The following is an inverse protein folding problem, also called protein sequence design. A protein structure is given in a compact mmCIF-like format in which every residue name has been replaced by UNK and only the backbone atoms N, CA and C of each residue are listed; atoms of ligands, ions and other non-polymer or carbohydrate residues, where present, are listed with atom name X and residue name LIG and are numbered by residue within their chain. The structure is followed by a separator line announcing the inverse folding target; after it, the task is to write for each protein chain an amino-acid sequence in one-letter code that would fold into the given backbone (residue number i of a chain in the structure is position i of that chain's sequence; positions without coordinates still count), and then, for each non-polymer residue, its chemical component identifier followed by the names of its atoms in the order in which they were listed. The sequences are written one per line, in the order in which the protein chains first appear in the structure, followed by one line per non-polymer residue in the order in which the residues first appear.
data_IF_728965883184
#
_entry.id   IF_728965883184
#
_cell.length_a   1.000
_cell.length_b   1.000
_cell.length_c   1.000
_cell.angle_alpha   90.00
_cell.angle_beta   90.00
_cell.angle_gamma   90.00
#
_symmetry.space_group_name_H-M   'P 1'
#
loop_
_entity.id
_entity.type
_entity.pdbx_description
1 polymer ?
#
# COMPACT_ATOMS: atom_id res chain seq x y z
N UNK A 1 -2.31 9.93 -12.37
CA UNK A 1 -2.00 9.25 -11.16
C UNK A 1 -0.63 9.71 -11.23
N UNK A 2 0.37 10.02 -10.12
CA UNK A 2 1.89 10.57 -9.75
C UNK A 2 1.97 11.56 -11.47
N UNK A 3 1.15 12.79 -11.45
CA UNK A 3 1.20 14.13 -12.37
C UNK A 3 2.24 14.93 -11.40
N UNK A 4 2.44 15.31 -9.96
CA UNK A 4 3.16 15.81 -9.02
C UNK A 4 4.43 15.75 -9.73
N UNK A 5 5.18 17.43 -9.74
CA UNK A 5 6.54 17.47 -10.20
C UNK A 5 7.52 16.64 -8.92
N UNK A 6 7.18 16.87 -7.99
CA UNK A 6 8.15 16.48 -7.20
C UNK A 6 8.19 14.86 -7.22
N UNK A 7 7.27 14.40 -7.75
CA UNK A 7 7.65 12.81 -7.45
C UNK A 7 8.57 11.73 -9.53
N UNK A 8 7.98 13.15 -10.00
CA UNK A 8 8.88 13.00 -11.36
C UNK A 8 9.87 13.45 -11.32
N UNK A 9 10.50 14.24 -10.28
CA UNK A 9 12.03 14.70 -10.01
C UNK A 9 12.95 13.33 -9.20
N UNK A 10 12.18 12.61 -8.99
CA UNK A 10 12.53 11.42 -7.87
C UNK A 10 12.27 9.78 -8.72
N UNK A 11 11.45 9.38 -9.25
CA UNK A 11 10.92 8.32 -9.72
C UNK A 11 10.66 8.58 -11.51
N UNK A 12 11.10 8.04 -12.44
CA UNK A 12 10.59 8.12 -13.85
C UNK A 12 9.29 7.75 -13.83
N UNK A 13 8.54 7.61 -14.75
CA UNK A 13 6.76 7.91 -14.84
C UNK A 13 6.78 5.41 -15.11
N UNK A 14 8.32 5.13 -15.49
CA UNK A 14 7.80 4.09 -16.47
C UNK A 14 8.62 3.51 -14.65
N UNK A 15 9.35 3.70 -14.21
CA UNK A 15 9.35 2.87 -12.68
C UNK A 15 8.08 2.87 -11.68
N UNK A 16 7.48 4.02 -11.86
CA UNK A 16 6.08 4.43 -10.67
C UNK A 16 4.54 3.44 -11.56
N UNK A 17 5.04 3.34 -12.92
CA UNK A 17 3.97 2.41 -13.39
C UNK A 17 4.41 0.46 -13.29
N UNK A 18 5.63 0.05 -13.02
CA UNK A 18 6.02 -1.40 -12.79
C UNK A 18 5.92 -1.67 -11.59
N UNK A 19 5.60 -0.42 -10.51
CA UNK A 19 6.29 -1.05 -9.28
C UNK A 19 4.40 -0.49 -8.51
N UNK A 20 3.52 -0.44 -9.20
CA UNK A 20 1.46 0.03 -8.76
C UNK A 20 1.31 -1.75 -8.38
N UNK A 21 1.42 -2.16 -7.31
CA UNK A 21 1.05 -2.93 -6.63
C UNK A 21 -0.81 -3.31 -7.04
N UNK A 22 -1.25 -4.44 -7.70
CA UNK A 22 -2.45 -4.62 -7.66
C UNK A 22 -3.23 -5.69 -6.64
N UNK A 23 -3.60 -5.26 -5.59
CA UNK A 23 -4.20 -5.25 -3.99
C UNK A 23 -5.89 -4.99 -4.28
N UNK A 24 -6.17 -6.25 -3.62
CA UNK A 24 -7.69 -6.58 -3.28
C UNK A 24 -8.38 -5.38 -2.49
N UNK A 25 -9.42 -5.23 -3.14
CA UNK A 25 -9.82 -3.93 -2.55
C UNK A 25 -9.67 -3.33 -0.81
N UNK A 26 -9.76 -4.96 0.29
CA UNK A 26 -9.80 -4.54 1.20
C UNK A 26 -8.36 -4.67 1.68
N UNK A 27 -7.35 -4.81 1.05
CA UNK A 27 -5.67 -4.92 1.27
C UNK A 27 -5.61 -3.22 0.80
N UNK A 28 -5.91 -2.97 -0.35
CA UNK A 28 -6.17 -1.87 -0.59
C UNK A 28 -6.25 -0.43 0.12
N UNK A 29 -7.85 -1.00 0.65
CA UNK A 29 -8.48 0.04 2.30
C UNK A 29 -7.59 -0.25 2.91
N UNK A 30 -6.59 -0.76 3.24
CA UNK A 30 -5.92 -1.33 4.79
C UNK A 30 -4.67 -0.25 4.04
N UNK A 31 -4.04 -0.10 3.27
CA UNK A 31 -2.77 0.29 2.99
C UNK A 31 -3.34 1.67 2.97
N UNK A 32 -4.27 2.19 1.99
CA UNK A 32 -4.85 3.92 2.24
C UNK A 32 -4.98 3.99 4.19
N UNK A 33 -5.49 3.40 4.73
CA UNK A 33 -5.59 3.64 6.01
C UNK A 33 -4.44 3.18 6.99
N UNK A 34 -3.58 2.77 6.94
CA UNK A 34 -1.90 3.53 7.35
C UNK A 34 -0.92 4.01 6.43
N UNK A 35 -1.33 4.43 5.42
CA UNK A 35 -0.18 5.23 4.90
C UNK A 35 -0.88 6.08 3.68
N UNK A 36 -0.77 7.37 4.06
CA UNK A 36 -0.87 8.65 2.84
C UNK A 36 -0.74 7.96 1.56
N UNK A 37 -1.20 9.23 1.32
CA UNK A 37 -0.95 8.90 -0.48
C UNK A 37 0.43 9.63 -1.22
N UNK A 38 1.00 10.59 -0.17
CA UNK A 38 2.20 11.58 0.11
C UNK A 38 3.05 10.52 0.32
N UNK A 39 3.10 9.46 1.65
CA UNK A 39 4.18 8.37 2.00
C UNK A 39 4.32 7.02 1.01
N UNK A 40 3.15 6.76 0.11
CA UNK A 40 3.12 6.09 -0.76
C UNK A 40 3.75 6.30 -1.89
N UNK A 41 3.82 7.51 -2.27
CA UNK A 41 4.67 8.24 -3.48
C UNK A 41 6.21 8.10 -3.27
N UNK A 42 6.63 8.65 -2.24
CA UNK A 42 7.63 8.83 -1.59
C UNK A 42 8.80 7.61 -1.17
N UNK A 43 7.91 7.15 0.01
CA UNK A 43 9.32 5.85 0.50
C UNK A 43 7.94 4.87 0.39
N UNK A 44 7.13 3.93 0.35
CA UNK A 44 6.77 3.24 0.08
C UNK A 44 5.82 2.95 -0.83
N UNK A 45 6.58 3.18 -2.12
CA UNK A 45 6.41 2.88 -3.54
C UNK A 45 6.40 1.08 -4.16
N UNK A 46 6.75 0.60 -3.11
CA UNK A 46 7.34 -0.73 -3.85
C UNK A 46 6.88 -1.60 -2.70
N UNK A 47 6.25 -3.30 -3.58
CA UNK A 47 5.68 -4.02 -2.37
C UNK A 47 6.71 -4.77 -1.35
N UNK A 48 8.06 -4.82 -1.50
CA UNK A 48 8.79 -5.12 -0.78
C UNK A 48 9.10 -4.25 0.46
N UNK A 49 9.11 -3.00 -0.15
CA UNK A 49 8.70 -1.87 1.34
C UNK A 49 7.72 -1.95 1.81
N UNK A 50 6.48 -1.81 0.97
CA UNK A 50 5.39 -2.08 2.02
C UNK A 50 4.96 -3.64 2.80
N UNK A 51 5.92 -4.74 2.49
CA UNK A 51 6.14 -5.89 3.40
C UNK A 51 7.60 -5.68 4.26
N UNK A 52 7.88 -4.47 4.03
CA UNK A 52 8.90 -4.04 5.37
C UNK A 52 7.96 -2.98 6.38
N UNK A 53 6.91 -2.82 6.39
CA UNK A 53 6.54 -1.65 7.02
C UNK A 53 5.55 -2.94 8.36
N UNK A 54 5.87 -2.75 9.71
CA UNK A 54 5.52 -3.54 11.01
C UNK A 54 3.62 -3.64 10.87
N UNK A 55 2.94 -2.32 10.16
CA UNK A 55 1.60 -2.38 10.44
C UNK A 55 1.21 -3.01 9.21
N UNK A 56 1.57 -3.28 8.28
CA UNK A 56 0.82 -3.80 7.18
C UNK A 56 1.44 -5.30 7.21
N UNK A 57 3.09 -5.61 7.58
CA UNK A 57 3.37 -7.26 7.97
C UNK A 57 1.93 -7.38 9.18
N UNK A 58 1.52 -7.05 9.79
CA UNK A 58 0.50 -7.46 10.89
C UNK A 58 -0.79 -8.08 10.19
N UNK A 59 -0.94 -6.81 9.56
CA UNK A 59 -2.25 -7.29 8.86
C UNK A 59 -2.11 -8.11 7.56
N UNK A 60 -1.33 -8.51 7.11
CA UNK A 60 -0.93 -9.61 5.76
C UNK A 60 -0.95 -10.82 6.59
N UNK A 61 -0.21 -11.15 7.98
CA UNK A 61 -0.29 -12.28 8.88
C UNK A 61 -1.94 -12.50 9.41
N UNK A 62 -2.35 -11.22 9.74
CA UNK A 62 -4.11 -11.65 9.83
C UNK A 62 -4.80 -11.86 8.87
N UNK A 63 -4.50 -11.27 7.84
CA UNK A 63 -5.39 -11.50 6.68
C UNK A 63 -4.87 -12.76 5.93
N UNK A 64 -4.37 -13.27 6.13
CA UNK A 64 -3.32 -15.07 5.59
C UNK A 64 -4.26 -15.65 6.34
N UNK A 65 -4.74 -15.47 7.40
CA UNK A 65 -5.42 -16.45 8.72
C UNK A 65 -6.58 -16.29 8.29
N UNK A 66 -7.39 -15.89 7.14
CA UNK A 66 -8.99 -15.68 6.77
C UNK A 66 -9.52 -16.34 5.39
N UNK A 67 -10.28 -16.66 5.48
CA UNK A 67 -11.21 -16.83 4.14
C UNK A 67 -11.14 -15.97 3.25
N UNK A 68 -10.52 -15.82 1.78
CA UNK A 68 -10.29 -15.08 0.88
C UNK A 68 -11.32 -14.28 0.28
N UNK A 69 -12.46 -15.17 0.51
CA UNK A 69 -13.59 -15.46 -0.54
C UNK A 69 -14.72 -14.27 1.00
N UNK A 70 -14.21 -14.32 2.07
CA UNK A 70 -15.42 -13.69 3.28
C UNK A 70 -14.77 -11.80 2.90
N UNK A 71 -15.64 -10.97 3.57
CA UNK A 71 -15.64 -9.77 3.45
C UNK A 71 -14.30 -9.17 4.21
N UNK A 72 -13.68 -8.93 4.13
CA UNK A 72 -12.27 -8.21 5.17
C UNK A 72 -12.76 -6.79 5.31
N UNK A 73 -13.16 -6.21 6.34
CA UNK A 73 -12.90 -5.09 5.90
C UNK A 73 -11.81 -3.98 7.00
N UNK A 74 -11.09 -3.52 6.02
CA UNK A 74 -10.43 -2.57 6.71
C UNK A 74 -9.82 -2.09 7.90
N UNK A 75 -8.98 -2.96 8.73
CA UNK A 75 -9.19 -2.31 10.10
C UNK A 75 -8.44 -0.50 10.43
N UNK A 76 -8.97 0.18 10.75
CA UNK A 76 -8.12 1.41 10.70
C UNK A 76 -7.79 1.20 12.52
N UNK A 77 -6.29 1.18 12.89
CA UNK A 77 -5.63 1.95 13.72
C UNK A 77 -5.92 2.80 14.66
N UNK A 78 -6.49 3.23 15.30
CA UNK A 78 -7.21 4.86 15.64
C UNK A 78 -6.00 5.52 15.91
N UNK A 79 -5.57 6.25 16.03
CA UNK A 79 -4.10 7.35 16.41
C UNK A 79 -4.88 8.28 17.73
#
# INVERSE_FOLDING_TARGET
MHSKTRIRKRWTAEELNTRVAWLCRSCHNQVHAVLSEKELADTWNELALLREHPVILRYVEWVRKRNPRGRIRARREQR
#
